data_IF_143501106950
#
_entry.id   IF_143501106950
#
_cell.length_a   1.000
_cell.length_b   1.000
_cell.length_c   1.000
_cell.angle_alpha   90.00
_cell.angle_beta   90.00
_cell.angle_gamma   90.00
#
_symmetry.space_group_name_H-M   'P 1'
#
loop_
_entity.id
_entity.type
_entity.pdbx_description
1 polymer ?
#
# COMPACT_ATOMS: atom_id res chain seq x y z
N UNK A 1 10.42 -11.43 26.90
CA UNK A 1 10.26 -12.49 26.08
C UNK A 1 11.31 -12.52 24.87
N UNK A 2 12.69 -13.42 24.26
CA UNK A 2 13.55 -13.65 22.89
C UNK A 2 12.29 -14.08 22.35
N UNK A 3 12.15 -13.51 20.93
CA UNK A 3 12.19 -14.03 19.91
C UNK A 3 12.63 -15.16 18.86
N UNK A 4 12.31 -16.50 19.20
CA UNK A 4 13.08 -17.65 18.66
C UNK A 4 12.48 -17.18 17.40
N UNK A 5 13.89 -17.89 15.73
CA UNK A 5 14.00 -17.61 14.35
C UNK A 5 14.30 -19.23 14.18
N UNK A 6 13.42 -20.02 13.68
CA UNK A 6 13.87 -21.62 13.11
C UNK A 6 12.81 -22.06 12.43
N UNK A 7 13.05 -23.12 11.98
CA UNK A 7 12.39 -24.61 12.04
C UNK A 7 11.39 -25.53 12.34
N UNK A 8 11.62 -24.98 13.26
CA UNK A 8 10.57 -26.49 13.91
C UNK A 8 9.07 -26.26 14.38
N UNK A 9 8.50 -27.21 13.67
CA UNK A 9 7.07 -27.01 13.16
C UNK A 9 6.69 -27.54 14.44
N UNK A 10 6.96 -28.57 15.45
CA UNK A 10 6.32 -29.03 16.27
C UNK A 10 6.26 -28.08 17.87
N UNK A 11 7.16 -27.17 17.97
CA UNK A 11 7.17 -25.98 18.61
C UNK A 11 6.36 -25.28 18.13
N UNK A 12 6.02 -24.91 16.95
CA UNK A 12 4.79 -23.65 16.54
C UNK A 12 3.80 -24.44 16.88
N UNK A 13 2.76 -25.51 16.14
CA UNK A 13 1.97 -25.85 16.80
C UNK A 13 1.74 -26.10 18.15
N UNK A 14 2.82 -26.32 19.17
CA UNK A 14 2.09 -26.40 20.71
C UNK A 14 1.95 -24.72 21.18
N UNK A 15 2.74 -23.40 20.81
CA UNK A 15 2.19 -22.54 20.99
C UNK A 15 0.78 -22.20 20.24
N UNK A 16 0.43 -22.40 18.95
CA UNK A 16 -0.82 -22.12 18.70
C UNK A 16 -1.99 -22.55 19.62
N UNK A 17 -1.36 -24.10 20.12
CA UNK A 17 -2.33 -25.23 20.90
C UNK A 17 -2.60 -24.19 22.14
N UNK A 18 -1.79 -23.46 22.90
CA UNK A 18 -1.56 -22.47 23.79
C UNK A 18 -1.91 -21.61 23.36
N UNK A 19 -2.95 -21.00 22.14
CA UNK A 19 -3.33 -19.59 21.91
C UNK A 19 -2.04 -18.29 21.77
N UNK A 20 -1.05 -18.73 21.91
CA UNK A 20 -0.26 -18.06 21.16
C UNK A 20 -0.25 -17.46 19.82
N UNK A 21 0.08 -15.86 19.24
CA UNK A 21 0.67 -16.03 18.28
C UNK A 21 2.18 -16.00 17.68
N UNK A 22 2.39 -16.53 16.57
CA UNK A 22 3.45 -16.75 15.61
C UNK A 22 3.44 -16.12 14.26
N UNK A 23 4.47 -15.91 13.72
CA UNK A 23 4.56 -15.61 12.50
C UNK A 23 5.05 -16.85 11.31
N UNK A 24 4.38 -17.30 10.21
CA UNK A 24 4.69 -18.16 9.53
C UNK A 24 4.80 -17.68 8.19
N UNK A 25 5.52 -18.74 7.65
CA UNK A 25 6.23 -18.12 5.86
C UNK A 25 4.92 -18.24 4.80
N UNK A 26 4.68 -17.85 3.87
CA UNK A 26 3.79 -18.34 2.77
C UNK A 26 4.56 -18.11 1.51
N UNK A 27 3.74 -18.50 0.19
CA UNK A 27 4.57 -18.04 -0.49
C UNK A 27 4.06 -17.11 -1.55
N UNK A 28 3.28 -15.93 -0.59
CA UNK A 28 2.65 -15.01 -0.96
C UNK A 28 3.56 -13.92 0.09
N UNK A 29 3.69 -13.54 1.29
CA UNK A 29 3.64 -13.17 2.34
C UNK A 29 4.02 -13.65 3.68
N UNK A 30 5.03 -12.97 4.47
CA UNK A 30 4.73 -14.22 5.71
C UNK A 30 3.00 -13.47 6.51
N UNK A 31 2.53 -14.40 7.19
CA UNK A 31 0.94 -14.28 8.12
C UNK A 31 1.73 -13.93 9.77
N UNK A 32 1.13 -13.45 10.19
CA UNK A 32 0.97 -13.48 11.86
C UNK A 32 -0.26 -14.15 12.48
N UNK A 33 0.27 -15.40 12.29
CA UNK A 33 -1.42 -16.79 12.64
C UNK A 33 -1.13 -16.80 14.59
N UNK A 34 -2.62 -17.01 14.41
CA UNK A 34 -3.52 -17.38 15.81
C UNK A 34 -4.12 -17.89 15.12
N UNK A 35 -5.43 -18.61 16.27
CA UNK A 35 -6.13 -19.48 16.35
C UNK A 35 -7.51 -18.94 15.61
N UNK A 36 -8.41 -19.15 14.46
CA UNK A 36 -9.15 -18.15 14.18
C UNK A 36 -10.41 -18.41 15.26
N UNK A 37 -10.61 -19.47 15.75
CA UNK A 37 -11.82 -19.56 16.86
C UNK A 37 -11.84 -19.30 17.83
N UNK A 38 -10.49 -19.08 18.28
CA UNK A 38 -10.73 -18.02 19.32
C UNK A 38 -10.43 -16.79 19.73
N UNK A 39 -11.49 -16.27 20.25
CA UNK A 39 -11.66 -14.09 20.15
C UNK A 39 -10.43 -13.85 20.82
N UNK A 40 -9.55 -14.19 21.60
CA UNK A 40 -8.74 -14.10 22.68
C UNK A 40 -7.73 -14.39 22.01
N UNK A 41 -7.57 -15.47 21.26
CA UNK A 41 -6.07 -15.62 20.25
C UNK A 41 -6.28 -14.13 19.13
N UNK A 42 -7.15 -13.83 18.73
CA UNK A 42 -7.38 -13.23 17.56
C UNK A 42 -7.45 -11.81 18.01
N UNK A 43 -7.53 -11.46 19.22
CA UNK A 43 -7.43 -9.53 20.16
C UNK A 43 -6.02 -9.54 19.72
N UNK A 44 -5.07 -10.59 20.20
CA UNK A 44 -3.48 -10.56 20.31
C UNK A 44 -2.79 -10.16 18.67
N UNK A 45 -3.64 -10.78 17.68
CA UNK A 45 -3.11 -10.14 16.39
C UNK A 45 -3.39 -8.82 16.04
N UNK A 46 -4.76 -8.34 16.36
CA UNK A 46 -5.02 -7.11 16.34
C UNK A 46 -4.00 -6.22 17.10
N UNK A 47 -3.94 -6.62 18.72
CA UNK A 47 -2.91 -5.40 19.37
C UNK A 47 -1.86 -5.69 19.45
N UNK A 48 -1.25 -7.00 18.51
CA UNK A 48 0.13 -6.14 18.06
C UNK A 48 0.81 -5.80 17.14
N UNK A 49 -0.44 -6.09 15.83
CA UNK A 49 -0.28 -4.73 14.71
C UNK A 49 -0.81 -3.61 14.64
N UNK A 50 -1.27 -3.02 16.39
CA UNK A 50 -2.26 -1.93 16.20
C UNK A 50 -2.67 -1.60 15.14
N UNK A 51 -3.55 -2.97 14.79
CA UNK A 51 -4.89 -2.84 13.78
C UNK A 51 -6.09 -2.65 13.86
N UNK A 52 -7.11 -1.86 13.28
CA UNK A 52 -8.47 -1.45 13.61
C UNK A 52 -9.02 -2.57 13.79
N UNK A 53 -9.63 -2.86 14.68
CA UNK A 53 -11.05 -4.01 14.86
C UNK A 53 -11.85 -4.03 13.41
N UNK A 54 -12.43 -3.36 12.88
CA UNK A 54 -12.81 -2.92 11.25
C UNK A 54 -12.27 -3.62 9.95
N UNK A 55 -10.77 -4.01 10.09
CA UNK A 55 -10.32 -4.75 9.20
C UNK A 55 -10.32 -6.30 9.51
N UNK A 56 -11.19 -6.82 8.68
CA UNK A 56 -11.04 -8.45 8.69
C UNK A 56 -10.29 -9.01 8.55
N UNK A 57 -9.84 -10.41 8.85
CA UNK A 57 -8.37 -11.10 8.60
C UNK A 57 -9.02 -12.49 7.79
N UNK A 58 -8.09 -12.90 7.58
CA UNK A 58 -7.94 -14.19 6.07
C UNK A 58 -7.81 -15.04 7.01
N UNK A 59 -8.72 -16.12 6.89
CA UNK A 59 -8.93 -17.82 7.70
C UNK A 59 -8.10 -18.57 6.71
N UNK A 60 -6.82 -19.43 7.45
CA UNK A 60 -5.88 -20.31 6.46
C UNK A 60 -6.94 -21.30 6.73
N UNK A 61 -6.73 -22.48 6.09
CA UNK A 61 -7.18 -23.57 6.40
C UNK A 61 -6.58 -24.89 5.10
N UNK A 62 -5.80 -25.89 5.55
CA UNK A 62 -5.15 -26.99 5.09
C UNK A 62 -5.83 -27.33 3.60
N UNK A 63 -7.04 -27.63 3.63
CA UNK A 63 -7.72 -27.80 2.27
C UNK A 63 -8.74 -27.48 2.03
N UNK A 64 -9.95 -28.15 0.93
CA UNK A 64 -11.18 -27.74 0.63
C UNK A 64 -12.11 -28.18 1.67
N UNK A 65 -11.89 -29.55 2.17
CA UNK A 65 -12.82 -29.88 2.95
C UNK A 65 -12.77 -29.41 4.61
N UNK A 66 -11.58 -28.64 4.35
CA UNK A 66 -11.83 -27.92 5.95
C UNK A 66 -12.96 -26.67 6.02
N UNK A 67 -13.04 -25.87 5.18
CA UNK A 67 -14.38 -24.83 4.77
C UNK A 67 -15.72 -25.23 5.02
N UNK A 68 -16.12 -26.42 5.11
CA UNK A 68 -17.53 -26.40 4.87
C UNK A 68 -18.12 -26.05 6.11
N UNK A 69 -16.95 -25.99 6.94
CA UNK A 69 -17.71 -26.48 8.91
C UNK A 69 -17.29 -24.18 9.04
N UNK A 70 -16.37 -23.78 8.36
CA UNK A 70 -16.76 -22.39 8.26
C UNK A 70 -17.28 -21.74 7.59
N UNK A 71 -18.25 -21.89 6.81
CA UNK A 71 -19.28 -21.24 6.20
C UNK A 71 -20.45 -21.99 5.83
N UNK A 72 -21.38 -20.75 5.90
CA UNK A 72 -23.01 -20.96 6.12
C UNK A 72 -23.49 -21.75 4.79
N UNK A 73 -22.62 -21.43 3.73
CA UNK A 73 -23.21 -22.44 2.03
C UNK A 73 -21.63 -22.10 1.45
N UNK A 74 -21.22 -22.97 0.89
CA UNK A 74 -20.06 -23.65 -0.64
C UNK A 74 -21.03 -23.58 -1.80
N UNK A 75 -20.77 -22.46 -2.67
CA UNK A 75 -21.10 -22.00 -3.75
C UNK A 75 -20.14 -23.16 -4.66
N UNK A 76 -20.45 -23.94 -5.79
CA UNK A 76 -20.09 -24.67 -6.26
C UNK A 76 -18.92 -23.76 -7.33
N UNK A 77 -19.24 -22.16 -7.49
CA UNK A 77 -18.35 -21.72 -8.51
C UNK A 77 -16.97 -21.32 -7.62
N UNK A 78 -17.01 -21.86 -6.03
CA UNK A 78 -15.72 -21.45 -5.26
C UNK A 78 -15.28 -22.65 -4.85
N UNK A 79 -15.92 -23.85 -4.83
CA UNK A 79 -15.80 -25.02 -4.53
C UNK A 79 -14.19 -25.37 -6.23
N UNK A 80 -15.25 -25.31 -7.12
CA UNK A 80 -14.02 -25.33 -8.21
C UNK A 80 -12.94 -24.30 -8.18
N UNK A 81 -13.09 -23.30 -7.92
CA UNK A 81 -12.07 -22.34 -8.11
C UNK A 81 -10.60 -22.57 -6.89
N UNK A 82 -11.68 -23.37 -5.68
CA UNK A 82 -10.53 -24.20 -4.65
C UNK A 82 -9.75 -24.99 -5.15
N UNK A 83 -10.18 -25.91 -5.90
CA UNK A 83 -9.99 -27.00 -6.51
C UNK A 83 -8.81 -26.26 -7.57
N UNK A 84 -8.78 -25.42 -8.66
CA UNK A 84 -8.05 -25.41 -9.58
C UNK A 84 -6.81 -24.20 -8.84
N UNK A 85 -6.93 -23.72 -7.55
CA UNK A 85 -6.33 -22.47 -7.23
C UNK A 85 -5.59 -22.93 -5.61
N UNK A 86 -5.84 -23.84 -5.26
CA UNK A 86 -5.53 -24.47 -3.56
C UNK A 86 -4.81 -25.94 -3.75
N UNK A 87 -3.54 -25.68 -2.64
CA UNK A 87 -2.94 -24.78 -2.45
C UNK A 87 -2.68 -23.23 -3.19
N UNK A 88 -2.36 -22.40 -2.87
CA UNK A 88 -2.28 -21.23 -3.84
C UNK A 88 -2.95 -19.64 -3.05
N UNK A 89 -2.32 -19.03 -4.08
CA UNK A 89 -2.76 -17.36 -3.68
C UNK A 89 -3.85 -16.87 -4.03
N UNK A 90 -4.86 -17.60 -4.11
CA UNK A 90 -6.13 -17.22 -4.11
C UNK A 90 -6.95 -17.23 -2.56
N UNK A 91 -7.47 -16.37 -2.84
CA UNK A 91 -8.68 -16.29 -1.22
C UNK A 91 -9.90 -15.55 -1.51
N UNK A 92 -10.65 -16.46 -0.90
CA UNK A 92 -12.19 -16.66 -1.49
C UNK A 92 -13.30 -16.56 -0.25
N UNK A 93 -14.08 -14.90 -0.57
CA UNK A 93 -14.61 -14.33 0.45
C UNK A 93 -16.54 -15.34 0.60
N UNK A 94 -16.48 -15.79 1.50
CA UNK A 94 -17.66 -16.64 1.70
C UNK A 94 -18.68 -16.44 2.91
N UNK A 95 -19.83 -16.25 2.51
CA UNK A 95 -20.89 -16.51 3.88
C UNK A 95 -20.22 -17.39 5.31
N UNK A 96 -19.95 -16.00 6.38
CA UNK A 96 -19.62 -17.34 7.49
C UNK A 96 -20.48 -18.22 8.56
N UNK A 97 -19.90 -18.58 8.99
CA UNK A 97 -20.57 -19.93 9.56
C UNK A 97 -20.74 -19.30 11.34
N UNK A 98 -21.13 -19.67 12.24
CA UNK A 98 -20.92 -19.56 13.66
C UNK A 98 -19.88 -19.61 14.35
N UNK A 99 -18.82 -20.96 13.59
CA UNK A 99 -17.94 -20.89 14.02
C UNK A 99 -16.62 -20.31 13.57
N UNK A 100 -16.82 -19.21 13.10
CA UNK A 100 -16.13 -18.07 12.92
C UNK A 100 -16.50 -16.60 13.73
N UNK A 101 -15.66 -16.38 15.06
CA UNK A 101 -15.91 -15.71 15.56
C UNK A 101 -16.48 -13.93 14.72
N UNK A 102 -16.89 -12.83 14.76
CA UNK A 102 -17.08 -11.64 14.54
C UNK A 102 -15.98 -10.85 14.82
N UNK A 103 -14.89 -11.22 15.55
CA UNK A 103 -13.64 -10.30 15.68
C UNK A 103 -12.92 -10.79 14.43
N UNK A 104 -13.09 -11.72 13.94
CA UNK A 104 -12.34 -12.37 12.62
C UNK A 104 -12.85 -11.59 11.46
N UNK A 105 -14.38 -11.33 11.38
CA UNK A 105 -14.70 -10.88 10.04
C UNK A 105 -15.07 -9.57 10.18
N UNK A 106 -14.81 -8.49 11.33
CA UNK A 106 -15.10 -7.39 11.73
C UNK A 106 -16.64 -7.53 11.81
N UNK A 107 -17.59 -8.36 12.08
CA UNK A 107 -18.51 -8.26 12.36
C UNK A 107 -19.60 -8.35 11.07
N UNK A 108 -18.94 -8.53 9.70
CA UNK A 108 -19.48 -8.73 8.79
C UNK A 108 -20.07 -10.11 8.54
N UNK A 109 -20.55 -10.57 7.67
CA UNK A 109 -21.81 -11.54 7.46
C UNK A 109 -20.51 -12.39 6.71
N UNK A 110 -19.83 -12.22 6.45
CA UNK A 110 -18.63 -12.84 5.17
C UNK A 110 -17.53 -13.26 5.93
N UNK A 111 -16.60 -14.08 6.00
CA UNK A 111 -15.21 -14.58 5.91
C UNK A 111 -14.06 -15.20 4.69
N UNK A 112 -13.10 -14.45 4.87
CA UNK A 112 -12.09 -14.81 3.62
C UNK A 112 -11.35 -15.92 3.76
N UNK A 113 -11.48 -16.98 2.96
CA UNK A 113 -10.30 -17.99 3.06
C UNK A 113 -9.49 -18.41 2.21
N UNK A 114 -8.44 -19.22 2.43
CA UNK A 114 -7.63 -19.40 2.16
C UNK A 114 -6.51 -20.93 2.00
N UNK A 115 -6.20 -21.65 0.94
CA UNK A 115 -5.17 -23.10 1.87
C UNK A 115 -3.67 -21.94 1.17
N UNK A 116 -2.68 -21.54 1.80
CA UNK A 116 -1.57 -21.44 1.59
C UNK A 116 -0.81 -22.25 0.71
N UNK A 117 -0.16 -21.99 -0.49
CA UNK A 117 1.25 -23.25 -1.38
C UNK A 117 2.36 -22.83 -0.32
N UNK A 118 2.52 -23.26 0.97
CA UNK A 118 3.84 -23.17 1.40
C UNK A 118 3.86 -24.24 2.40
N UNK A 119 5.14 -25.56 2.47
CA UNK A 119 5.04 -26.80 2.50
C UNK A 119 4.65 -26.42 4.70
N UNK A 120 6.13 -25.50 5.05
CA UNK A 120 5.70 -25.47 6.37
C UNK A 120 4.68 -25.33 6.78
N UNK A 121 3.49 -24.02 6.54
CA UNK A 121 2.63 -23.54 6.45
C UNK A 121 1.76 -24.83 6.54
N UNK A 122 1.38 -25.91 5.64
CA UNK A 122 0.64 -26.58 5.52
C UNK A 122 1.12 -27.80 6.45
N UNK A 123 2.15 -28.08 6.85
CA UNK A 123 2.72 -29.06 7.90
C UNK A 123 1.74 -28.47 9.62
N UNK A 124 1.92 -27.52 9.72
CA UNK A 124 1.28 -26.44 10.55
C UNK A 124 -0.20 -26.95 11.03
N UNK A 125 -1.27 -26.61 9.78
CA UNK A 125 -2.35 -26.37 9.44
C UNK A 125 -2.68 -27.87 9.53
N UNK A 126 -2.39 -28.96 9.20
CA UNK A 126 -2.73 -30.64 9.22
C UNK A 126 -2.50 -30.77 10.94
N UNK A 127 -1.76 -30.33 11.76
CA UNK A 127 -1.61 -30.47 12.88
C UNK A 127 -2.26 -30.05 14.00
N UNK A 128 -2.77 -29.32 13.56
CA UNK A 128 -3.71 -28.06 14.21
C UNK A 128 -5.44 -28.80 13.84
N UNK A 129 -5.79 -28.81 15.18
CA UNK A 129 -7.45 -29.25 15.06
C UNK A 129 -8.52 -27.85 15.44
N UNK A 130 -7.62 -26.75 14.53
CA UNK A 130 -8.55 -25.68 14.18
C UNK A 130 -8.02 -24.89 13.07
N UNK A 131 -8.77 -23.94 12.27
CA UNK A 131 -7.61 -22.82 11.41
C UNK A 131 -7.40 -22.24 12.13
N UNK A 132 -6.37 -20.99 11.05
CA UNK A 132 -5.50 -19.85 11.42
C UNK A 132 -6.09 -18.85 10.98
N UNK A 133 -6.16 -17.68 11.75
CA UNK A 133 -6.57 -16.60 11.12
C UNK A 133 -5.06 -15.71 11.31
N UNK A 134 -4.82 -15.30 9.92
CA UNK A 134 -3.26 -14.81 9.71
C UNK A 134 -3.51 -13.51 8.65
N UNK A 135 -3.37 -12.31 8.92
CA UNK A 135 -2.88 -10.89 8.24
C UNK A 135 -1.49 -11.48 8.02
N UNK A 136 -1.08 -10.26 7.06
CA UNK A 136 0.45 -9.92 7.00
C UNK A 136 1.61 -9.59 8.12
N UNK A 137 2.39 -10.43 8.32
CA UNK A 137 3.00 -9.92 9.79
C UNK A 137 4.03 -8.83 10.18
N UNK A 138 3.42 -7.50 9.54
CA UNK A 138 3.51 -6.20 9.93
C UNK A 138 2.64 -5.38 10.94
N UNK A 139 3.19 -4.41 11.13
CA UNK A 139 2.29 -3.47 12.22
C UNK A 139 1.21 -2.46 10.69
N UNK A 140 0.28 -2.48 11.08
CA UNK A 140 -0.80 -2.11 10.18
C UNK A 140 -0.79 -0.92 9.17
N UNK A 141 -0.86 -0.88 7.85
CA UNK A 141 -0.67 0.15 6.90
C UNK A 141 1.29 0.02 6.46
N UNK A 142 2.00 -1.02 7.58
CA UNK A 142 3.38 -0.90 6.89
C UNK A 142 3.82 -1.98 5.06
N UNK A 143 4.66 -1.88 5.09
CA UNK A 143 5.06 -2.69 4.19
C UNK A 143 5.26 -4.15 4.59
N UNK A 144 4.68 -5.18 3.62
CA UNK A 144 4.82 -6.80 4.12
C UNK A 144 5.98 -7.34 4.22
N UNK A 145 6.01 -8.16 4.90
CA UNK A 145 7.74 -9.11 5.37
C UNK A 145 7.74 -10.06 4.27
N UNK A 146 8.40 -10.27 3.65
CA UNK A 146 9.00 -11.31 2.38
C UNK A 146 9.64 -12.87 2.83
N UNK A 147 10.62 -12.31 3.94
CA UNK A 147 11.50 -13.00 4.74
C UNK A 147 10.99 -13.16 6.54
N UNK A 148 11.61 -13.84 6.97
CA UNK A 148 11.95 -14.22 8.50
C UNK A 148 12.25 -13.14 9.04
N UNK A 149 13.57 -12.05 8.59
CA UNK A 149 14.05 -11.02 8.91
C UNK A 149 13.54 -9.63 8.85
N UNK A 150 12.57 -9.86 8.05
CA UNK A 150 11.50 -8.26 8.01
C UNK A 150 10.71 -8.75 9.24
N UNK A 151 10.03 -10.21 9.40
CA UNK A 151 9.30 -10.15 10.29
C UNK A 151 9.52 -9.87 11.78
N UNK A 152 11.00 -10.27 12.13
CA UNK A 152 11.80 -9.92 13.68
C UNK A 152 12.46 -8.56 13.71
N UNK A 153 12.28 -7.75 12.45
CA UNK A 153 12.35 -5.99 12.18
C UNK A 153 11.18 -5.27 13.40
N UNK A 154 10.40 -5.73 12.95
CA UNK A 154 8.83 -5.82 13.28
C UNK A 154 8.17 -6.38 14.71
N UNK A 155 8.72 -6.77 15.24
CA UNK A 155 8.32 -8.38 16.13
C UNK A 155 8.89 -8.73 16.89
N UNK A 156 10.21 -8.49 16.69
CA UNK A 156 11.54 -8.91 18.07
C UNK A 156 10.90 -8.39 19.53
N UNK A 157 10.88 -9.92 20.41
CA UNK A 157 10.50 -9.44 21.57
C UNK A 157 8.97 -9.39 22.10
N UNK A 158 8.19 -9.45 20.89
CA UNK A 158 6.76 -9.16 21.11
C UNK A 158 5.74 -10.49 20.23
N UNK A 159 6.77 -11.34 20.03
CA UNK A 159 5.75 -13.11 19.64
C UNK A 159 7.36 -14.02 19.92
N UNK A 160 6.80 -15.06 20.15
CA UNK A 160 7.34 -16.14 20.87
C UNK A 160 8.32 -16.77 20.12
N UNK A 161 7.84 -16.91 18.46
CA UNK A 161 8.56 -17.71 17.70
C UNK A 161 8.35 -16.99 15.70
N UNK A 162 9.19 -16.94 15.63
CA UNK A 162 8.94 -16.98 14.05
C UNK A 162 9.71 -18.32 13.10
N UNK A 163 8.75 -18.77 12.16
CA UNK A 163 8.89 -19.92 11.36
C UNK A 163 9.61 -19.76 10.32
N UNK A 164 11.24 -20.25 10.13
CA UNK A 164 11.51 -19.24 8.73
C UNK A 164 11.44 -20.95 7.96
N UNK A 165 11.34 -20.10 7.09
CA UNK A 165 10.85 -20.89 5.26
C UNK A 165 11.30 -20.18 4.17
N UNK A 166 12.25 -19.24 4.68
CA UNK A 166 12.98 -18.52 3.92
C UNK A 166 12.17 -17.17 2.92
N UNK A 167 12.58 -16.97 1.76
CA UNK A 167 12.30 -16.14 1.00
C UNK A 167 10.84 -16.20 0.17
N UNK A 168 10.14 -15.48 0.61
CA UNK A 168 8.61 -15.53 0.10
C UNK A 168 8.56 -15.88 -1.90
N UNK A 169 7.69 -16.75 -2.40
CA UNK A 169 8.09 -16.73 -4.12
C UNK A 169 7.42 -15.98 -4.95
N UNK A 170 6.57 -15.45 -4.55
CA UNK A 170 5.55 -14.19 -4.95
C UNK A 170 5.71 -13.06 -4.62
N UNK A 171 6.07 -12.84 -3.52
CA UNK A 171 5.97 -11.20 -2.57
C UNK A 171 5.02 -10.28 -2.84
N UNK A 172 3.69 -10.44 -3.03
CA UNK A 172 2.65 -9.17 -3.29
C UNK A 172 1.53 -10.31 -2.84
N UNK A 173 0.46 -9.78 -1.64
CA UNK A 173 -0.41 -10.88 -1.19
C UNK A 173 -1.16 -11.59 -2.07
N UNK A 174 -2.43 -12.41 -1.70
CA UNK A 174 -3.34 -13.45 -2.23
C UNK A 174 -4.43 -12.21 -3.07
N UNK A 175 -4.98 -12.84 -4.31
CA UNK A 175 -5.96 -12.20 -5.19
C UNK A 175 -7.46 -12.27 -4.01
N UNK A 176 -7.90 -11.51 -3.89
CA UNK A 176 -9.19 -11.75 -3.41
C UNK A 176 -10.76 -11.24 -3.93
N UNK A 177 -11.53 -12.72 -4.41
CA UNK A 177 -12.21 -12.58 -4.74
C UNK A 177 -13.83 -12.94 -4.09
N UNK A 178 -15.17 -12.77 -4.50
CA UNK A 178 -16.50 -13.42 -3.86
C UNK A 178 -17.32 -12.95 -4.82
N UNK A 179 -18.82 -13.15 -4.34
CA UNK A 179 -19.56 -12.71 -5.06
C UNK A 179 -20.77 -11.64 -4.57
N UNK A 180 -21.44 -10.99 -5.05
CA UNK A 180 -22.06 -9.71 -5.01
C UNK A 180 -23.60 -9.59 -5.68
N UNK A 181 -24.77 -10.18 -4.93
CA UNK A 181 -25.96 -9.60 -5.49
C UNK A 181 -25.28 -10.62 -7.57
N UNK A 182 -24.80 -11.92 -7.00
CA UNK A 182 -25.33 -12.61 -8.65
C UNK A 182 -24.03 -12.28 -9.59
N UNK A 183 -23.34 -11.42 -9.06
CA UNK A 183 -21.96 -10.55 -9.40
C UNK A 183 -20.79 -11.47 -8.80
N UNK A 184 -19.91 -11.79 -9.79
CA UNK A 184 -18.28 -11.64 -9.07
C UNK A 184 -17.31 -10.51 -9.33
N UNK A 185 -17.07 -10.21 -8.00
CA UNK A 185 -16.37 -9.04 -7.35
C UNK A 185 -14.50 -9.58 -7.51
N UNK A 186 -13.72 -8.46 -8.11
CA UNK A 186 -12.08 -8.69 -7.09
C UNK A 186 -12.40 -7.77 -6.25
N UNK A 187 -12.17 -7.69 -4.67
CA UNK A 187 -11.61 -7.31 -4.00
C UNK A 187 -10.24 -6.49 -3.78
N UNK A 188 -9.58 -7.62 -3.94
CA UNK A 188 -8.27 -6.89 -4.39
C UNK A 188 -7.79 -7.54 -5.40
N UNK A 189 -6.94 -7.26 -6.29
CA UNK A 189 -5.58 -7.30 -7.51
C UNK A 189 -4.80 -8.54 -6.56
N UNK A 190 -4.10 -9.35 -6.95
CA UNK A 190 -3.12 -10.47 -6.17
C UNK A 190 -2.01 -11.27 -7.02
N UNK A 191 -1.59 -11.92 -6.93
CA UNK A 191 -0.85 -13.20 -7.42
C UNK A 191 -1.35 -13.84 -8.28
N UNK A 192 -2.58 -14.21 -8.23
CA UNK A 192 -3.25 -14.19 -9.20
C UNK A 192 -4.13 -13.46 -10.36
N UNK A 193 -3.41 -13.46 -11.90
CA UNK A 193 -3.91 -12.38 -12.61
C UNK A 193 -5.99 -12.43 -12.61
N UNK A 194 -6.01 -11.08 -13.23
CA UNK A 194 -7.68 -11.09 -13.19
C UNK A 194 -8.38 -12.33 -14.47
N UNK A 195 -7.73 -12.30 -15.56
CA UNK A 195 -8.40 -13.21 -16.46
C UNK A 195 -7.83 -14.59 -16.37
N UNK A 196 -7.10 -14.92 -15.57
CA UNK A 196 -6.80 -16.45 -15.37
C UNK A 196 -8.20 -16.39 -14.43
N UNK A 197 -7.91 -15.78 -13.73
CA UNK A 197 -9.81 -16.22 -12.86
C UNK A 197 -10.91 -15.94 -13.57
N UNK A 198 -11.14 -15.00 -14.52
CA UNK A 198 -12.35 -15.31 -15.59
C UNK A 198 -12.81 -16.04 -16.46
N UNK A 199 -10.99 -16.71 -16.63
CA UNK A 199 -11.35 -18.24 -17.96
C UNK A 199 -11.98 -18.92 -16.73
N UNK A 200 -11.50 -19.33 -15.60
CA UNK A 200 -11.60 -20.45 -15.07
C UNK A 200 -13.23 -20.09 -14.60
N UNK A 201 -13.84 -18.84 -14.05
CA UNK A 201 -15.45 -18.71 -13.85
C UNK A 201 -16.28 -19.19 -15.09
N UNK A 202 -15.44 -18.47 -16.15
CA UNK A 202 -16.69 -18.30 -17.26
C UNK A 202 -17.41 -16.64 -16.85
N UNK A 203 -16.87 -16.01 -16.43
CA UNK A 203 -17.51 -15.21 -16.40
C UNK A 203 -16.89 -13.89 -16.10
N UNK A 204 -17.15 -12.40 -15.88
CA UNK A 204 -16.25 -11.33 -16.02
C UNK A 204 -16.20 -10.83 -14.40
N UNK A 205 -15.18 -10.58 -13.61
CA UNK A 205 -14.60 -9.93 -12.55
C UNK A 205 -14.85 -8.36 -12.61
N UNK A 206 -16.32 -8.10 -11.59
CA UNK A 206 -16.14 -6.40 -11.55
C UNK A 206 -15.09 -5.41 -10.67
N UNK A 207 -14.10 -4.48 -10.60
CA UNK A 207 -13.49 -4.18 -9.56
C UNK A 207 -14.52 -3.31 -8.71
N UNK A 208 -14.71 -3.60 -7.01
CA UNK A 208 -15.49 -2.50 -6.73
C UNK A 208 -14.86 -1.25 -6.81
N UNK A 209 -15.26 -0.33 -7.52
CA UNK A 209 -14.20 1.34 -7.89
C UNK A 209 -13.76 1.81 -6.54
N UNK A 210 -12.60 2.42 -6.68
CA UNK A 210 -12.11 2.96 -5.24
C UNK A 210 -12.73 3.83 -5.31
N UNK A 211 -14.30 4.52 -5.41
CA UNK A 211 -15.47 5.77 -5.45
C UNK A 211 -15.59 5.65 -4.40
N UNK A 212 -15.51 7.06 -3.68
CA UNK A 212 -16.64 7.38 -2.70
C UNK A 212 -16.74 7.01 -1.45
N UNK A 213 -15.79 6.62 -0.44
CA UNK A 213 -15.73 7.88 1.04
C UNK A 213 -14.15 6.61 1.94
N UNK A 214 -13.64 7.99 2.39
CA UNK A 214 -12.82 7.58 3.45
C UNK A 214 -13.85 7.48 4.65
N UNK A 215 -14.98 6.46 4.59
CA UNK A 215 -15.70 6.23 5.48
C UNK A 215 -16.57 4.89 5.50
N UNK A 216 -16.05 4.26 4.48
CA UNK A 216 -16.82 2.75 3.79
C UNK A 216 -15.97 1.93 4.83
N UNK A 217 -16.56 0.94 5.55
CA UNK A 217 -15.76 -0.19 6.38
C UNK A 217 -15.38 -0.77 5.36
N UNK A 218 -13.65 -1.26 5.96
CA UNK A 218 -13.24 -2.51 4.60
C UNK A 218 -14.51 -4.06 4.79
N UNK A 219 -14.29 -3.96 3.59
CA UNK A 219 -15.48 -5.22 3.38
C UNK A 219 -14.18 -6.57 3.03
N UNK A 220 -13.16 -6.81 2.90
CA UNK A 220 -12.13 -7.99 2.65
C UNK A 220 -10.82 -7.02 2.82
N UNK A 221 -10.17 -7.81 3.23
CA UNK A 221 -8.58 -7.14 3.86
C UNK A 221 -7.61 -6.30 2.83
N UNK A 222 -6.64 -5.41 3.26
CA UNK A 222 -6.39 -4.62 2.45
C UNK A 222 -7.03 -3.57 1.53
N UNK A 223 -8.24 -3.23 1.85
CA UNK A 223 -8.51 -2.29 1.01
C UNK A 223 -8.46 -0.61 1.49
N UNK A 224 -8.36 -0.61 2.56
CA UNK A 224 -7.62 0.54 3.22
C UNK A 224 -6.98 1.42 2.27
N UNK A 225 -7.24 2.81 2.23
CA UNK A 225 -6.77 3.56 1.10
C UNK A 225 -5.42 4.09 1.12
N UNK A 226 -4.58 3.72 2.73
CA UNK A 226 -2.98 3.95 2.88
C UNK A 226 -2.79 2.55 3.69
N UNK A 227 -1.82 1.94 2.73
CA UNK A 227 -1.24 0.20 3.42
C UNK A 227 -0.18 0.15 2.37
N UNK A 228 0.56 -0.66 2.81
CA UNK A 228 2.15 -1.38 1.94
C UNK A 228 3.40 -0.30 2.11
N UNK A 229 2.73 0.98 2.89
CA UNK A 229 3.99 2.01 3.03
C UNK A 229 4.86 1.61 3.84
N UNK A 230 5.98 2.51 2.93
CA UNK A 230 7.35 1.97 3.99
C UNK A 230 7.44 3.53 5.12
N UNK A 231 8.57 3.27 5.84
CA UNK A 231 8.58 4.26 6.74
C UNK A 231 8.50 5.53 6.47
N UNK A 232 9.55 5.70 5.16
CA UNK A 232 9.85 6.38 4.45
C UNK A 232 8.78 6.94 3.54
N UNK A 233 8.41 8.29 3.54
CA UNK A 233 7.30 8.57 2.25
C UNK A 233 7.69 7.44 1.01
N UNK A 234 6.82 7.33 0.23
CA UNK A 234 6.96 6.67 -0.85
C UNK A 234 5.99 7.40 -1.99
N UNK A 235 6.64 7.69 -3.26
CA UNK A 235 6.20 8.65 -4.53
C UNK A 235 5.94 7.07 -5.38
N UNK A 236 5.11 7.40 -5.84
CA UNK A 236 4.67 6.66 -6.94
C UNK A 236 4.02 7.19 -8.61
N UNK A 237 4.49 7.11 -9.64
CA UNK A 237 4.09 7.30 -11.20
C UNK A 237 5.14 8.34 -12.35
N UNK A 238 6.30 7.68 -11.78
CA UNK A 238 7.30 8.70 -13.18
C UNK A 238 7.57 8.12 -14.53
N UNK A 239 7.25 8.20 -15.47
CA UNK A 239 7.57 7.66 -16.34
C UNK A 239 9.39 7.51 -16.32
N UNK A 240 9.15 9.44 -16.40
CA UNK A 240 11.22 9.31 -16.41
C UNK A 240 11.89 9.78 -14.60
N UNK A 241 12.33 8.81 -13.58
CA UNK A 241 12.43 8.65 -12.55
C UNK A 241 13.54 10.31 -12.59
N UNK A 242 13.50 11.42 -11.93
CA UNK A 242 14.42 12.68 -11.76
C UNK A 242 15.22 11.79 -10.97
N UNK A 243 16.52 12.56 -11.18
CA UNK A 243 17.87 12.13 -10.57
C UNK A 243 17.61 12.71 -8.93
N UNK A 244 17.42 12.17 -7.83
CA UNK A 244 17.43 12.97 -6.72
C UNK A 244 18.41 12.47 -5.88
N UNK A 245 19.39 13.39 -5.35
CA UNK A 245 20.16 12.58 -4.17
C UNK A 245 19.62 12.61 -3.24
N UNK A 246 18.53 12.87 -2.47
CA UNK A 246 18.19 12.48 -1.46
C UNK A 246 16.98 11.42 -1.21
N UNK A 247 16.81 10.61 -2.36
CA UNK A 247 15.76 9.65 -2.49
C UNK A 247 16.82 8.40 -2.80
N UNK A 248 16.06 7.52 -2.43
CA UNK A 248 15.97 5.92 -3.11
C UNK A 248 15.23 5.49 -4.05
N UNK A 249 16.19 5.22 -5.47
CA UNK A 249 14.80 5.44 -6.84
C UNK A 249 14.99 3.91 -6.67
N UNK A 250 13.34 3.38 -7.53
CA UNK A 250 13.15 1.99 -7.86
C UNK A 250 12.55 1.83 -9.51
N UNK A 251 13.54 1.53 -9.88
CA UNK A 251 13.09 1.31 -11.05
C UNK A 251 12.31 0.32 -11.77
N UNK A 252 11.83 0.08 -12.15
CA UNK A 252 10.24 -1.34 -13.11
C UNK A 252 11.53 -2.46 -13.75
N UNK A 253 12.63 -1.70 -15.04
CA UNK A 253 13.27 -2.44 -15.31
C UNK A 253 14.48 -1.90 -15.74
N UNK A 254 15.62 -2.70 -16.59
CA UNK A 254 16.64 -2.45 -17.26
C UNK A 254 17.93 -2.29 -16.71
N UNK A 255 19.25 -1.61 -16.75
CA UNK A 255 20.33 -2.39 -16.19
C UNK A 255 20.42 -1.97 -14.62
N UNK A 256 21.09 -2.56 -13.77
CA UNK A 256 21.10 -2.28 -12.74
C UNK A 256 22.15 -0.98 -12.68
N UNK A 257 21.46 0.14 -11.54
CA UNK A 257 22.09 0.92 -11.79
C UNK A 257 23.16 1.33 -11.01
N UNK A 258 24.76 1.62 -11.10
CA UNK A 258 26.27 1.83 -10.40
C UNK A 258 25.86 2.83 -9.07
N UNK A 259 24.67 3.74 -9.10
CA UNK A 259 24.71 4.66 -7.91
C UNK A 259 24.25 4.00 -7.01
N UNK A 260 24.49 4.62 -5.64
CA UNK A 260 23.78 4.08 -4.48
C UNK A 260 22.43 4.52 -4.46
N UNK A 261 21.34 3.47 -3.73
CA UNK A 261 20.53 4.18 -3.19
C UNK A 261 19.42 4.32 -4.02
N UNK A 262 19.78 3.01 -5.16
CA UNK A 262 18.97 2.65 -7.09
C UNK A 262 18.94 1.25 -6.88
N UNK A 263 17.33 1.03 -7.62
CA UNK A 263 17.01 -0.26 -7.43
C UNK A 263 16.41 -1.12 -8.15
N UNK A 264 15.95 -2.06 -8.81
CA UNK A 264 15.45 -2.57 -10.10
C UNK A 264 14.66 -3.30 -9.24
N UNK A 265 13.05 -3.17 -9.57
CA UNK A 265 12.46 -4.39 -9.56
C UNK A 265 12.63 -5.92 -10.50
N UNK A 266 12.48 -5.84 -11.48
CA UNK A 266 12.68 -6.55 -12.56
C UNK A 266 13.86 -6.02 -13.86
N UNK A 267 14.75 -6.70 -13.43
CA UNK A 267 16.09 -6.38 -14.72
C UNK A 267 15.42 -6.84 -16.05
N UNK A 268 14.69 -8.09 -15.79
CA UNK A 268 14.38 -8.67 -17.25
C UNK A 268 12.74 -8.10 -17.52
N UNK A 269 12.65 -7.32 -16.69
CA UNK A 269 10.72 -6.65 -17.27
C UNK A 269 9.77 -7.66 -17.13
N UNK A 270 9.72 -8.65 -16.30
CA UNK A 270 9.01 -9.73 -15.91
C UNK A 270 8.29 -8.68 -14.95
N UNK A 271 7.30 -8.81 -14.77
CA UNK A 271 6.16 -8.25 -13.72
C UNK A 271 6.02 -9.38 -12.37
N UNK A 272 6.03 -9.96 -12.70
CA UNK A 272 6.30 -11.76 -11.43
C UNK A 272 7.42 -11.19 -10.79
N UNK A 273 8.64 -11.08 -11.45
CA UNK A 273 9.57 -10.66 -11.26
C UNK A 273 9.56 -9.81 -9.84
N UNK A 274 8.87 -8.68 -10.58
CA UNK A 274 8.87 -7.77 -10.37
C UNK A 274 8.43 -7.28 -8.67
N UNK A 275 7.26 -8.73 -8.72
CA UNK A 275 6.28 -8.81 -7.42
C UNK A 275 7.14 -9.23 -6.91
N UNK A 276 7.71 -10.61 -7.27
CA UNK A 276 8.73 -11.14 -5.97
C UNK A 276 9.70 -10.01 -5.25
N UNK A 277 10.39 -9.08 -5.57
CA UNK A 277 11.39 -7.99 -5.48
C UNK A 277 10.66 -6.70 -4.70
N UNK A 278 9.79 -6.21 -4.82
CA UNK A 278 9.04 -4.97 -4.68
C UNK A 278 9.27 -4.85 -2.88
N UNK A 279 8.69 -5.62 -2.29
CA UNK A 279 8.84 -5.52 -0.93
C UNK A 279 9.72 -5.63 -0.24
N UNK A 280 10.63 -6.57 -0.21
CA UNK A 280 12.25 -6.84 -0.25
C UNK A 280 13.16 -5.32 -0.69
N UNK A 281 13.15 -4.84 -1.63
CA UNK A 281 13.46 -3.72 -2.32
C UNK A 281 13.01 -2.45 -1.05
N UNK A 282 12.01 -2.40 -0.80
CA UNK A 282 11.29 -1.54 0.30
C UNK A 282 11.43 -1.29 1.45
N UNK A 283 12.00 -3.03 1.64
CA UNK A 283 12.74 -2.54 3.10
C UNK A 283 14.02 -2.39 3.34
N UNK A 284 14.39 -2.76 1.90
CA UNK A 284 16.04 -2.47 2.02
C UNK A 284 16.09 -0.46 1.96
N UNK A 285 15.34 0.07 0.55
CA UNK A 285 14.93 1.61 1.20
C UNK A 285 15.21 1.99 2.08
N UNK A 286 13.92 1.76 3.09
CA UNK A 286 13.80 2.13 4.04
C UNK A 286 15.06 2.16 5.50
N UNK A 287 16.14 1.54 5.36
CA UNK A 287 17.77 1.23 5.59
C UNK A 287 18.62 2.35 4.96
N UNK A 288 18.60 2.38 4.15
CA UNK A 288 19.27 3.53 3.23
C UNK A 288 19.24 5.45 4.36
N UNK A 289 20.16 5.92 3.71
CA UNK A 289 20.00 7.21 4.31
C UNK A 289 19.88 7.92 3.60
N UNK A 290 18.44 8.27 3.11
CA UNK A 290 17.67 9.05 1.98
C UNK A 290 16.02 9.23 3.06
N UNK A 291 15.60 10.66 2.32
CA UNK A 291 14.42 11.09 2.98
C UNK A 291 13.06 10.72 2.72
N UNK A 292 13.17 10.06 1.36
CA UNK A 292 12.14 9.41 0.70
C UNK A 292 12.05 8.75 -0.13
N UNK A 293 11.32 7.86 -1.08
CA UNK A 293 11.45 6.51 -2.33
C UNK A 293 10.60 6.98 -3.39
N UNK A 294 11.32 7.11 -4.25
CA UNK A 294 11.09 7.50 -5.70
C UNK A 294 10.67 6.01 -6.53
N UNK A 295 9.51 5.72 -6.93
CA UNK A 295 9.22 4.65 -7.63
C UNK A 295 8.69 5.14 -9.44
N UNK A 296 8.97 4.05 -10.11
CA UNK A 296 9.33 4.13 -11.68
C UNK A 296 7.50 4.00 -11.62
N UNK A 297 6.15 4.50 -12.89
CA UNK A 297 5.85 3.87 -13.08
C UNK A 297 6.26 2.55 -13.93
N UNK A 298 4.89 1.37 -13.31
CA UNK A 298 4.99 0.24 -14.29
C UNK A 298 4.09 0.14 -15.30
N UNK A 299 4.92 -0.28 -16.44
CA UNK A 299 4.30 -0.23 -17.67
C UNK A 299 3.18 -1.07 -18.21
N UNK A 300 1.48 -0.74 -18.59
CA UNK A 300 0.54 -1.04 -18.49
C UNK A 300 0.08 -1.88 -20.07
N UNK A 301 -0.49 -3.45 -19.85
CA UNK A 301 -1.08 -4.32 -19.03
C UNK A 301 -0.69 -5.25 -19.21
N UNK A 302 0.34 -6.10 -18.33
CA UNK A 302 -0.13 -7.48 -18.60
C UNK A 302 -0.98 -7.47 -16.99
N UNK A 303 -0.88 -8.50 -16.68
CA UNK A 303 -2.20 -8.95 -15.64
C UNK A 303 -1.79 -8.85 -14.04
N UNK A 304 -0.45 -9.55 -13.61
CA UNK A 304 -0.19 -9.39 -12.37
C UNK A 304 0.90 -7.32 -12.36
N UNK A 305 0.61 -6.70 -13.34
CA UNK A 305 0.90 -5.11 -13.21
C UNK A 305 -0.01 -4.24 -12.18
N UNK A 306 -1.56 -4.95 -12.29
CA UNK A 306 -2.43 -4.53 -11.83
C UNK A 306 -2.57 -4.74 -9.88
N UNK A 307 -2.30 -5.63 -9.67
CA UNK A 307 -1.49 -5.67 -8.36
C UNK A 307 -0.70 -4.91 -8.06
N UNK A 308 0.53 -4.71 -8.33
CA UNK A 308 2.17 -3.91 -8.26
C UNK A 308 0.93 -2.31 -8.17
N UNK A 309 0.44 -1.92 -9.21
CA UNK A 309 -0.14 -1.06 -9.28
C UNK A 309 -0.80 -0.43 -7.86
N UNK A 310 -1.94 -1.65 -7.35
CA UNK A 310 -2.56 -1.17 -6.59
C UNK A 310 -2.12 -1.03 -4.89
N UNK A 311 -1.09 -2.04 -5.08
CA UNK A 311 0.26 -2.18 -3.82
C UNK A 311 0.78 -0.24 -3.80
N UNK A 312 1.33 -0.14 -5.17
CA UNK A 312 2.68 1.48 -5.03
C UNK A 312 1.18 2.51 -4.98
N UNK A 313 0.36 2.90 -5.42
CA UNK A 313 -0.82 3.24 -5.26
C UNK A 313 -1.28 3.90 -3.47
N UNK A 314 -1.44 2.91 -2.97
CA UNK A 314 -1.69 2.69 -1.96
C UNK A 314 -0.61 2.94 -0.36
N UNK A 315 0.60 2.60 -1.21
CA UNK A 315 1.70 3.11 -0.95
C UNK A 315 2.04 4.19 -0.62
N UNK A 316 1.83 4.95 -1.77
CA UNK A 316 1.89 6.21 -2.36
C UNK A 316 1.76 7.21 -0.99
N UNK A 317 2.57 8.11 -0.52
CA UNK A 317 2.21 9.16 -0.17
C UNK A 317 0.80 9.98 -0.44
N UNK A 318 0.05 10.90 0.34
CA UNK A 318 -0.80 12.11 -0.09
C UNK A 318 -0.02 13.00 -0.18
N UNK A 319 0.94 12.87 -1.77
CA UNK A 319 2.21 13.93 -1.84
C UNK A 319 1.62 14.97 -2.57
N UNK A 320 2.20 15.81 -2.28
CA UNK A 320 1.65 17.69 -3.23
C UNK A 320 2.91 17.94 -3.01
N UNK A 321 3.64 18.27 -4.44
CA UNK A 321 4.51 19.59 -4.43
C UNK A 321 4.24 21.07 -4.33
N UNK A 322 4.99 21.35 -3.97
CA UNK A 322 5.10 23.15 -4.08
C UNK A 322 6.19 23.55 -4.39
N UNK A 323 5.66 25.02 -5.47
CA UNK A 323 6.51 25.92 -6.18
C UNK A 323 6.52 27.26 -6.18
N UNK A 324 7.95 27.65 -6.44
CA UNK A 324 7.38 29.32 -6.31
C UNK A 324 7.47 29.67 -7.78
N UNK A 325 6.91 30.71 -7.95
CA UNK A 325 7.75 31.65 -9.59
C UNK A 325 8.57 33.02 -9.59
N UNK A 326 8.50 33.20 -8.39
CA UNK A 326 9.07 34.52 -8.78
C UNK A 326 11.17 34.39 -8.85
N UNK A 327 11.70 33.06 -8.92
CA UNK A 327 12.82 33.20 -9.20
C UNK A 327 13.45 32.41 -10.45
N UNK A 328 12.18 32.02 -10.93
CA UNK A 328 12.13 31.43 -12.22
C UNK A 328 11.61 31.92 -13.76
N UNK A 329 12.47 31.76 -14.77
CA UNK A 329 12.41 32.02 -15.88
C UNK A 329 10.91 31.34 -16.53
N UNK A 330 9.54 31.39 -17.65
CA UNK A 330 8.64 30.59 -18.10
C UNK A 330 9.26 29.44 -18.07
N UNK A 331 9.91 29.69 -19.01
CA UNK A 331 10.88 28.20 -19.85
C UNK A 331 11.25 27.14 -18.24
N UNK A 332 12.15 27.50 -17.44
CA UNK A 332 12.39 26.93 -16.36
C UNK A 332 11.48 25.94 -15.80
N UNK A 333 10.36 27.14 -15.58
CA UNK A 333 9.14 26.65 -14.56
C UNK A 333 7.88 25.52 -15.39
N UNK A 334 8.19 25.41 -16.78
CA UNK A 334 7.64 24.35 -16.77
C UNK A 334 7.91 23.20 -17.14
N UNK A 335 9.89 23.48 -17.58
CA UNK A 335 10.94 22.70 -17.30
C UNK A 335 10.78 21.78 -16.06
N UNK A 336 10.65 21.96 -14.82
CA UNK A 336 10.42 21.71 -13.54
C UNK A 336 9.28 21.16 -13.61
N UNK A 337 7.75 21.87 -13.61
CA UNK A 337 6.80 20.86 -14.02
C UNK A 337 6.49 19.81 -14.79
N UNK A 338 7.34 19.67 -15.92
CA UNK A 338 7.52 18.29 -16.46
C UNK A 338 8.15 17.74 -16.00
N UNK A 339 9.82 17.71 -15.25
CA UNK A 339 11.04 16.92 -14.46
C UNK A 339 9.80 16.23 -13.37
N UNK A 340 8.99 17.01 -12.91
CA UNK A 340 8.49 15.96 -11.73
C UNK A 340 6.84 15.17 -12.40
N UNK A 341 6.93 15.62 -13.70
CA UNK A 341 5.17 15.31 -14.41
C UNK A 341 3.91 15.67 -13.37
N UNK A 342 4.41 17.44 -13.32
CA UNK A 342 3.12 17.53 -12.42
C UNK A 342 1.80 17.38 -13.43
N UNK A 343 0.74 17.02 -12.88
CA UNK A 343 -0.34 16.70 -13.70
C UNK A 343 -1.55 17.78 -13.55
N UNK A 344 -1.32 18.26 -12.29
CA UNK A 344 -2.65 19.43 -11.31
C UNK A 344 -1.72 20.37 -11.07
N UNK A 345 -1.57 21.87 -11.39
CA UNK A 345 -0.91 22.96 -10.66
C UNK A 345 -2.09 23.57 -10.23
N UNK A 346 -2.66 23.76 -8.84
CA UNK A 346 -3.52 24.39 -7.94
C UNK A 346 -2.56 26.16 -7.61
N UNK A 347 -3.19 27.08 -8.03
CA UNK A 347 -2.89 28.57 -7.66
C UNK A 347 -3.49 28.51 -6.30
N UNK A 348 -2.61 28.87 -5.42
CA UNK A 348 -2.90 29.35 -3.94
C UNK A 348 -2.53 31.01 -3.34
N UNK A 349 -2.28 31.79 -4.83
CA UNK A 349 -2.17 33.22 -5.10
C UNK A 349 -3.83 33.79 -4.64
N UNK A 350 -3.39 35.16 -3.81
CA UNK A 350 -4.53 35.53 -3.49
C UNK A 350 -5.20 36.70 -4.72
N UNK A 351 -4.43 36.58 -5.47
CA UNK A 351 -4.09 37.48 -7.07
C UNK A 351 -3.64 36.89 -7.60
N UNK A 352 -3.57 36.10 -8.57
CA UNK A 352 -3.28 35.16 -9.63
C UNK A 352 -2.60 36.01 -10.91
N UNK A 353 -2.29 37.16 -10.34
CA UNK A 353 -1.79 38.30 -11.12
C UNK A 353 -0.54 38.65 -10.85
N UNK A 354 0.81 39.22 -11.42
CA UNK A 354 1.95 39.75 -11.29
C UNK A 354 2.19 41.09 -12.37
N UNK A 355 2.51 42.28 -11.79
CA UNK A 355 2.66 43.25 -12.81
C UNK A 355 4.23 43.20 -13.24
N UNK A 356 5.17 42.72 -12.42
CA UNK A 356 6.54 42.57 -13.09
C UNK A 356 7.12 40.85 -14.20
N UNK A 357 6.34 40.25 -13.73
CA UNK A 357 6.49 38.83 -14.81
C UNK A 357 4.85 38.41 -15.07
N UNK A 358 4.26 39.44 -16.45
CA UNK A 358 3.13 39.25 -16.62
C UNK A 358 2.78 37.95 -17.33
N UNK A 359 3.98 37.29 -17.64
CA UNK A 359 3.44 35.21 -18.10
C UNK A 359 2.88 34.79 -16.89
N UNK A 360 3.30 35.37 -16.37
CA UNK A 360 2.73 34.18 -14.81
C UNK A 360 1.16 34.65 -14.27
N UNK A 361 0.47 35.42 -15.21
CA UNK A 361 -0.94 36.03 -15.06
C UNK A 361 -1.74 34.74 -15.24
N UNK A 362 -2.94 34.36 -14.75
CA UNK A 362 -3.66 33.28 -14.93
C UNK A 362 -4.26 32.89 -16.01
N UNK A 363 -4.52 33.79 -17.09
CA UNK A 363 -4.92 33.42 -18.52
C UNK A 363 -3.61 32.87 -19.37
N UNK A 364 -2.40 33.60 -18.91
CA UNK A 364 -1.32 32.97 -19.75
C UNK A 364 -1.26 31.69 -19.53
N UNK A 365 -0.46 31.60 -18.01
CA UNK A 365 -0.40 30.51 -17.46
C UNK A 365 -1.37 29.04 -17.45
N UNK A 366 -2.51 29.42 -17.32
CA UNK A 366 -3.45 28.60 -17.77
C UNK A 366 -3.64 27.80 -19.32
N UNK A 367 -3.31 28.52 -20.07
CA UNK A 367 -3.19 28.07 -21.41
C UNK A 367 -2.14 27.14 -21.86
N UNK A 368 -0.50 28.18 -21.10
CA UNK A 368 0.49 27.42 -21.17
C UNK A 368 0.50 25.52 -20.45
N UNK A 369 -0.35 25.69 -19.27
CA UNK A 369 -0.72 24.55 -18.53
C UNK A 369 -1.37 23.64 -19.28
N UNK A 370 -2.47 24.32 -19.80
CA UNK A 370 -3.44 23.08 -21.07
C UNK A 370 -2.33 22.65 -21.72
N UNK A 371 -1.46 23.43 -22.82
CA UNK A 371 -0.74 23.07 -24.11
C UNK A 371 -0.19 22.25 -23.21
N UNK A 372 0.88 22.18 -21.97
CA UNK A 372 1.66 20.90 -21.46
C UNK A 372 1.03 19.99 -20.40
N UNK A 373 -0.32 19.96 -21.07
CA UNK A 373 -1.07 18.80 -20.67
C UNK A 373 -1.22 18.48 -19.19
N UNK A 374 -1.03 19.63 -18.42
CA UNK A 374 -1.38 20.21 -17.02
C UNK A 374 -2.18 21.62 -16.53
N UNK A 375 -3.32 20.10 -15.74
CA UNK A 375 -4.48 20.74 -15.86
C UNK A 375 -4.56 22.07 -14.56
N UNK A 376 -5.33 22.87 -14.59
CA UNK A 376 -5.01 24.40 -13.65
C UNK A 376 -6.30 24.68 -13.02
N UNK A 377 -5.93 24.78 -11.43
CA UNK A 377 -6.66 25.01 -10.56
C UNK A 377 -6.63 26.32 -9.73
N UNK A 378 -7.72 27.28 -9.24
CA UNK A 378 -7.33 28.46 -8.40
C UNK A 378 -7.73 28.28 -7.35
N UNK A 379 -7.21 28.07 -6.15
CA UNK A 379 -8.31 28.37 -4.63
C UNK A 379 -7.10 29.06 -4.11
N UNK A 380 -7.83 30.19 -3.85
CA UNK A 380 -6.82 31.24 -2.55
C UNK A 380 -7.33 31.07 -1.42
N UNK A 381 -8.81 30.19 -1.33
CA UNK A 381 -8.92 30.51 0.27
C UNK A 381 -8.71 28.97 0.92
N UNK A 382 -7.84 28.42 2.17
CA UNK A 382 -6.89 27.47 2.75
C UNK A 382 -8.20 26.44 2.96
N UNK A 383 -9.40 27.28 3.47
CA UNK A 383 -10.36 26.19 3.67
C UNK A 383 -11.14 25.32 3.05
N UNK A 384 -11.46 25.89 2.03
CA UNK A 384 -11.60 25.04 0.69
C UNK A 384 -10.60 24.66 -0.58
N UNK A 385 -9.37 25.14 -0.02
CA UNK A 385 -8.06 24.05 -0.60
C UNK A 385 -8.30 22.70 -0.36
N UNK A 386 -8.12 22.69 1.31
CA UNK A 386 -7.89 20.77 1.44
C UNK A 386 -8.87 20.20 1.14
N UNK A 387 -9.98 20.60 1.01
CA UNK A 387 -11.40 19.62 0.61
C UNK A 387 -10.93 19.24 -1.41
N UNK A 388 -10.52 20.45 -1.57
CA UNK A 388 -10.46 19.82 -3.29
C UNK A 388 -9.00 19.36 -3.79
N UNK A 389 -7.75 19.22 -2.91
CA UNK A 389 -6.52 18.62 -2.63
C UNK A 389 -7.10 17.23 -2.74
N UNK A 390 -8.08 16.82 -1.24
CA UNK A 390 -8.54 15.59 -0.83
C UNK A 390 -9.25 14.38 -2.02
N UNK A 391 -10.20 15.72 -2.96
CA UNK A 391 -10.62 14.78 -4.11
C UNK A 391 -10.11 14.78 -5.08
N UNK A 392 -8.68 15.90 -5.62
CA UNK A 392 -7.63 15.45 -6.54
C UNK A 392 -6.61 14.50 -6.69
N UNK A 393 -6.33 13.87 -4.76
CA UNK A 393 -5.59 13.33 -4.94
C UNK A 393 -5.74 11.42 -5.29
N UNK A 394 -7.19 11.35 -5.39
CA UNK A 394 -7.98 10.45 -5.96
C UNK A 394 -7.67 10.17 -7.38
N UNK A 395 -7.54 11.21 -8.35
CA UNK A 395 -7.31 10.99 -9.84
C UNK A 395 -6.14 11.25 -10.20
N UNK A 396 -5.38 12.08 -9.54
CA UNK A 396 -4.46 12.59 -9.84
C UNK A 396 -2.76 11.84 -9.05
N UNK A 397 -1.82 11.49 -9.40
CA UNK A 397 -0.32 10.92 -8.06
C UNK A 397 0.45 12.28 -8.08
N UNK A 398 0.49 13.53 -9.42
CA UNK A 398 1.21 14.19 -9.03
C UNK A 398 0.70 15.86 -8.87
N UNK A 399 0.54 16.69 -7.71
CA UNK A 399 -0.19 17.90 -7.65
C UNK A 399 0.75 18.79 -7.42
N UNK A 400 0.79 20.02 -7.89
CA UNK A 400 1.42 20.99 -7.05
C UNK A 400 1.04 22.45 -7.02
N UNK A 401 1.37 23.03 -5.38
CA UNK A 401 0.78 24.26 -5.20
C UNK A 401 1.70 25.13 -5.53
N UNK A 402 1.10 26.17 -5.92
CA UNK A 402 2.09 27.30 -6.55
C UNK A 402 1.49 28.70 -6.09
N UNK A 403 2.90 29.22 -5.39
CA UNK A 403 3.08 30.42 -4.97
C UNK A 403 3.69 31.69 -5.45
N UNK A 404 3.85 32.78 -5.12
CA UNK A 404 4.66 34.30 -5.80
C UNK A 404 6.23 33.61 -5.78
N UNK A 405 6.51 33.54 -4.19
CA UNK A 405 7.79 33.61 -3.72
C UNK A 405 8.53 32.55 -3.89
N UNK A 406 9.88 32.60 -4.27
CA UNK A 406 10.55 31.44 -4.83
C UNK A 406 10.99 30.56 -3.65
N UNK A 407 11.24 30.89 -2.46
CA UNK A 407 11.76 30.15 -1.10
C UNK A 407 10.72 30.08 -0.47
N UNK A 408 10.64 28.80 0.30
CA UNK A 408 9.35 28.16 0.79
C UNK A 408 9.37 28.93 2.06
N UNK A 409 10.30 28.41 3.01
CA UNK A 409 10.68 29.41 4.05
C UNK A 409 10.09 30.33 4.09
N UNK A 410 10.00 31.52 3.37
CA UNK A 410 9.45 32.88 3.27
C UNK A 410 8.18 33.26 2.90
N UNK A 411 7.74 32.14 2.38
CA UNK A 411 6.27 32.24 1.88
C UNK A 411 4.84 31.47 2.90
N UNK A 412 3.84 31.86 2.64
CA UNK A 412 2.74 31.52 3.58
C UNK A 412 2.55 29.82 2.95
N UNK A 413 3.11 29.74 2.02
CA UNK A 413 3.07 28.00 1.85
C UNK A 413 3.59 27.25 2.50
N UNK A 414 4.90 27.55 3.32
CA UNK A 414 5.23 27.24 4.31
C UNK A 414 4.35 26.33 5.40
N UNK A 415 3.49 27.94 6.03
CA UNK A 415 2.64 27.97 6.85
C UNK A 415 1.15 26.85 6.81
N UNK A 416 1.31 26.94 5.24
CA UNK A 416 0.44 26.10 4.85
C UNK A 416 0.86 24.15 4.64
N UNK A 417 1.77 24.44 4.56
CA UNK A 417 2.65 22.71 4.22
C UNK A 417 2.80 22.43 5.67
N UNK A 418 2.59 23.23 6.73
CA UNK A 418 2.66 22.67 8.05
C UNK A 418 0.90 21.99 8.30
N UNK A 419 0.36 22.88 8.13
CA UNK A 419 -0.85 22.33 8.31
C UNK A 419 -1.19 20.67 7.40
N UNK A 420 -1.05 20.88 5.82
CA UNK A 420 -1.11 19.67 5.20
C UNK A 420 -0.47 18.69 6.23
N UNK A 421 0.62 18.58 6.70
CA UNK A 421 1.89 17.61 7.13
C UNK A 421 0.83 17.26 8.30
N UNK A 422 0.33 18.26 9.06
CA UNK A 422 -0.34 17.72 10.28
C UNK A 422 -1.92 16.88 9.65
N UNK A 423 -2.38 17.19 8.67
CA UNK A 423 -3.43 16.30 8.14
C UNK A 423 -2.79 14.78 7.13
N UNK A 424 -1.57 14.64 7.69
CA UNK A 424 -0.85 13.35 6.92
C UNK A 424 -0.64 13.82 5.74
N UNK A 425 -0.65 14.87 4.47
CA UNK A 425 0.06 15.09 3.41
C UNK A 425 1.52 14.74 4.02
N UNK A 426 2.37 14.58 2.71
CA UNK A 426 3.52 14.68 2.63
C UNK A 426 3.68 15.59 1.56
N UNK A 427 4.60 17.11 1.84
CA UNK A 427 4.76 17.80 0.85
C UNK A 427 6.21 17.86 1.06
N UNK A 428 6.65 18.09 -0.19
CA UNK A 428 7.61 18.18 -1.45
C UNK A 428 8.13 19.80 -2.15
N UNK A 429 8.87 20.66 -1.32
CA UNK A 429 9.32 22.14 -2.55
C UNK A 429 10.26 21.30 -3.11
N UNK A 430 9.76 21.64 -4.81
CA UNK A 430 10.40 22.39 -5.76
C UNK A 430 11.59 23.40 -5.81
N UNK A 431 12.38 23.40 -5.58
CA UNK A 431 13.44 24.54 -4.91
C UNK A 431 13.93 25.20 -6.49
N UNK A 432 14.45 26.42 -6.00
CA UNK A 432 15.13 26.65 -7.16
C UNK A 432 15.84 26.56 -8.27
N UNK A 433 17.01 25.39 -7.60
CA UNK A 433 17.64 24.90 -8.27
C UNK A 433 17.51 23.84 -8.94
N UNK A 434 16.07 23.08 -8.81
CA UNK A 434 15.39 22.02 -9.42
C UNK A 434 15.52 21.00 -9.02
N UNK A 435 15.89 20.85 -7.62
CA UNK A 435 15.95 19.84 -6.45
C UNK A 435 14.43 19.68 -5.75
N UNK A 436 14.25 18.39 -5.14
CA UNK A 436 13.37 18.19 -3.87
C UNK A 436 13.60 18.68 -2.78
N UNK A 437 13.06 19.12 -1.47
CA UNK A 437 13.24 19.20 -0.57
C UNK A 437 12.07 18.38 0.34
N UNK A 438 11.85 17.73 1.44
CA UNK A 438 11.06 17.29 1.89
C UNK A 438 10.77 18.23 2.87
N UNK A 439 9.09 18.93 2.85
CA UNK A 439 9.12 19.92 4.12
C UNK A 439 9.23 19.14 5.50
N UNK A 440 9.69 19.28 6.98
CA UNK A 440 9.60 19.09 8.09
C UNK A 440 8.84 19.86 9.16
N UNK A 441 7.81 19.62 8.72
CA UNK A 441 7.08 20.50 9.86
C UNK A 441 7.79 20.59 11.47
N UNK A 442 8.27 21.58 11.91
CA UNK A 442 8.53 21.55 13.72
C UNK A 442 7.55 20.97 14.33
N UNK A 443 8.70 20.04 15.12
CA UNK A 443 7.68 19.39 16.27
C UNK A 443 7.49 20.51 17.10
N UNK A 444 6.00 20.68 16.32
CA UNK A 444 4.70 20.93 17.89
C UNK A 444 4.45 19.97 18.77
N UNK A 445 4.85 20.12 19.85
CA UNK A 445 4.53 19.20 21.31
C UNK A 445 3.32 19.04 20.87
N UNK A 446 3.06 17.45 20.24
CA UNK A 446 2.13 16.84 20.36
C UNK A 446 2.16 15.62 21.34
N UNK A 447 2.14 15.94 22.56
CA UNK A 447 1.76 15.18 23.42
C UNK A 447 1.16 16.25 24.30
N UNK A 448 0.03 16.62 24.43
CA UNK A 448 -0.94 16.69 25.28
C UNK A 448 -1.31 15.79 26.31
N UNK A 449 -0.18 15.61 27.15
CA UNK A 449 -0.60 14.67 28.63
C UNK A 449 -1.73 15.98 29.43
N UNK A 450 -2.49 14.78 29.00
CA UNK A 450 -3.39 15.22 29.84
C UNK A 450 -3.49 14.61 31.79
N UNK A 451 -2.66 15.21 32.52
CA UNK A 451 -2.70 14.62 33.93
C UNK A 451 -3.55 14.52 34.42
#
# INVERSE_FOLDING_TARGET
METIVGKDVEAVVKLLKNGAVVALPTETVYGLAANATDPAAVEKIFALKNRPKADPLIVHVPHVDAVEALVATLPLWAERLMHLFWPGPLTILLPKSERIPDIVTAGLPRVALRSPAHPLFQMVLEKLPFPLAAPSANPFGHTSPTTATHVLSYFNGKIPYILDGGACAVGIESTIIGEENGRFILYRPGAIPREVIEEALGSKLFSKTHASSLSSPAVAPGQYPRHYSPKKPLLYGWRTVPDEARASIVYFSGEMPKAPHRHILSPTGDPKEAAHNLYAILHQCDMEDTDYILVQQIPNPTSIAEALHDRLRRANARTLFTIGHSTHTWTDFLALLKRYEVQVLIDIRKQPYSKYVPQFSQSLLQKALHEAGIAYEWQPNPKRLVPMVEKLITEYLHIALLCAEGEPHRCHRYRLSDELTQRGFVVLHILPEGRLELHRAPISLALGESA
#
